data_IF_961409017602
#
_entry.id   IF_961409017602
#
_cell.length_a   1.000
_cell.length_b   1.000
_cell.length_c   1.000
_cell.angle_alpha   90.00
_cell.angle_beta   90.00
_cell.angle_gamma   90.00
#
_symmetry.space_group_name_H-M   'P 1'
#
loop_
_entity.id
_entity.type
_entity.pdbx_description
1 polymer ?
#
# COMPACT_ATOMS: atom_id res chain seq x y z
N UNK A 1 17.20 -26.88 -9.01
CA UNK A 1 18.13 -25.93 -10.20
C UNK A 1 16.71 -24.45 -10.55
N UNK A 2 15.99 -25.07 -11.08
CA UNK A 2 14.96 -24.43 -11.85
C UNK A 2 14.63 -23.72 -11.22
N UNK A 3 13.98 -24.48 -10.22
CA UNK A 3 13.30 -23.41 -8.79
C UNK A 3 13.65 -22.43 -8.30
N UNK A 4 14.93 -22.49 -7.94
CA UNK A 4 15.14 -21.02 -7.21
C UNK A 4 15.46 -20.03 -8.37
N UNK A 5 15.60 -20.19 -9.67
CA UNK A 5 15.21 -19.21 -10.13
C UNK A 5 14.08 -18.15 -9.60
N UNK A 6 13.00 -18.97 -9.85
CA UNK A 6 11.82 -17.78 -9.73
C UNK A 6 11.56 -16.96 -7.80
N UNK A 7 11.94 -17.99 -6.91
CA UNK A 7 12.40 -17.91 -5.67
C UNK A 7 13.52 -16.68 -5.69
N UNK A 8 14.80 -16.12 -6.29
CA UNK A 8 15.26 -15.49 -6.46
C UNK A 8 14.47 -14.11 -7.44
N UNK A 9 14.21 -14.48 -8.40
CA UNK A 9 12.98 -13.13 -9.15
C UNK A 9 12.33 -12.60 -8.10
N UNK A 10 11.41 -13.24 -7.46
CA UNK A 10 10.67 -12.84 -6.70
C UNK A 10 11.11 -11.84 -5.25
N UNK A 11 12.31 -12.14 -4.51
CA UNK A 11 13.01 -11.69 -3.69
C UNK A 11 13.54 -10.40 -4.57
N UNK A 12 14.05 -10.41 -5.53
CA UNK A 12 14.45 -9.29 -6.45
C UNK A 12 13.26 -8.03 -6.62
N UNK A 13 12.26 -8.34 -7.49
CA UNK A 13 10.77 -7.76 -7.35
C UNK A 13 10.39 -7.22 -6.02
N UNK A 14 10.45 -8.08 -4.92
CA UNK A 14 10.03 -7.72 -3.56
C UNK A 14 10.69 -6.55 -3.15
N UNK A 15 12.36 -6.48 -3.14
CA UNK A 15 12.95 -5.76 -3.06
C UNK A 15 13.23 -4.29 -3.32
N UNK A 16 13.06 -4.24 -5.12
CA UNK A 16 12.56 -3.09 -5.88
C UNK A 16 11.39 -2.47 -5.55
N UNK A 17 10.58 -2.92 -5.27
CA UNK A 17 8.81 -2.63 -4.43
C UNK A 17 8.99 -1.97 -3.16
N UNK A 18 9.56 -2.10 -2.02
CA UNK A 18 10.26 -2.21 -0.87
C UNK A 18 10.98 -0.76 -1.76
N UNK A 19 11.90 -0.49 -2.24
CA UNK A 19 12.79 0.82 -2.31
C UNK A 19 11.76 1.97 -3.18
N UNK A 20 10.83 1.17 -4.06
CA UNK A 20 10.16 2.27 -5.05
C UNK A 20 9.03 2.45 -4.10
N UNK A 21 8.53 2.31 -2.89
CA UNK A 21 7.35 2.74 -2.27
C UNK A 21 8.25 3.52 -0.75
N UNK A 22 9.45 3.63 -0.60
CA UNK A 22 9.75 4.46 0.02
C UNK A 22 10.06 5.54 -0.39
N UNK A 23 10.62 5.65 -2.15
CA UNK A 23 10.31 6.75 -2.91
C UNK A 23 9.92 7.65 -2.83
N UNK A 24 8.59 6.56 -3.90
CA UNK A 24 7.13 7.43 -3.75
C UNK A 24 6.98 7.93 -2.46
N UNK A 25 6.60 7.69 -0.43
CA UNK A 25 6.60 8.18 0.41
C UNK A 25 7.13 9.40 0.39
N UNK A 26 8.98 9.78 -0.13
CA UNK A 26 9.67 10.48 0.02
C UNK A 26 9.33 11.89 -1.22
N UNK A 27 8.44 11.28 -2.47
CA UNK A 27 8.88 12.27 -3.56
C UNK A 27 7.64 13.26 -2.86
N UNK A 28 8.10 14.95 -3.27
CA UNK A 28 7.80 15.82 -3.13
C UNK A 28 7.15 16.11 -4.61
N UNK A 29 6.22 15.33 -5.42
CA UNK A 29 6.12 15.39 -6.65
C UNK A 29 4.82 16.57 -6.57
N UNK A 30 5.40 17.85 -7.38
CA UNK A 30 4.46 18.88 -7.26
C UNK A 30 2.99 18.15 -7.53
N UNK A 31 2.71 17.17 -8.54
CA UNK A 31 1.37 16.87 -8.91
C UNK A 31 0.59 16.10 -7.48
N UNK A 32 1.06 15.30 -6.56
CA UNK A 32 0.68 14.66 -5.36
C UNK A 32 0.50 15.86 -4.18
N UNK A 33 0.64 16.71 -4.22
CA UNK A 33 0.48 17.91 -3.06
C UNK A 33 -1.24 17.59 -2.56
N UNK A 34 -1.39 17.31 -0.86
CA UNK A 34 -2.79 17.07 -0.59
C UNK A 34 -3.27 15.95 -0.58
N UNK A 35 -4.24 15.48 -0.61
CA UNK A 35 -4.68 13.97 -0.28
C UNK A 35 -4.42 12.69 -1.14
N UNK A 36 -3.59 13.47 -2.13
CA UNK A 36 -3.17 12.15 -2.92
C UNK A 36 -2.02 11.71 -2.29
N UNK A 37 -1.05 12.80 -1.65
CA UNK A 37 0.43 12.26 -1.41
C UNK A 37 0.05 11.72 0.37
N UNK A 38 -1.65 11.70 0.92
CA UNK A 38 -1.77 11.35 2.18
C UNK A 38 -2.17 10.01 1.91
N UNK A 39 -2.84 9.42 0.61
CA UNK A 39 -3.41 7.93 -0.14
C UNK A 39 -2.07 7.19 -0.07
N UNK A 40 -0.77 7.95 -0.87
CA UNK A 40 0.43 7.40 -0.90
C UNK A 40 1.10 7.22 0.11
N UNK A 41 1.32 7.68 1.08
CA UNK A 41 1.72 7.84 2.39
C UNK A 41 0.95 6.86 3.14
N UNK A 42 -0.87 6.36 3.60
CA UNK A 42 -1.08 5.03 3.65
C UNK A 42 -0.66 3.72 2.97
N UNK A 43 -0.76 4.14 1.94
CA UNK A 43 -0.13 2.59 0.49
C UNK A 43 1.21 2.20 1.13
N UNK A 44 2.07 3.42 1.46
CA UNK A 44 3.51 2.86 1.75
C UNK A 44 3.70 2.46 2.93
N UNK A 45 3.09 2.85 4.05
CA UNK A 45 2.99 2.02 5.60
C UNK A 45 2.43 0.89 5.21
N UNK A 46 1.05 0.83 4.66
CA UNK A 46 0.59 -0.85 4.50
C UNK A 46 1.69 -1.21 3.89
N UNK A 47 2.38 -1.23 3.02
CA UNK A 47 3.09 -2.42 2.26
C UNK A 47 4.34 -2.64 3.29
N UNK A 48 5.08 -1.22 3.52
CA UNK A 48 6.40 -1.65 4.83
C UNK A 48 5.79 -2.62 5.51
N UNK A 49 4.30 -2.85 6.37
CA UNK A 49 3.55 -3.85 7.28
C UNK A 49 3.55 -5.32 6.48
N UNK A 50 3.86 -5.37 5.48
CA UNK A 50 3.74 -6.54 4.64
C UNK A 50 5.11 -7.02 4.50
N UNK A 51 5.99 -5.86 4.05
CA UNK A 51 7.44 -6.48 4.19
C UNK A 51 7.99 -7.05 5.97
N UNK A 52 7.34 -6.51 6.83
CA UNK A 52 7.29 -6.74 8.10
C UNK A 52 7.29 -7.98 8.35
N UNK A 53 5.99 -8.12 7.64
CA UNK A 53 5.08 -9.69 8.10
C UNK A 53 5.95 -10.84 7.36
N UNK A 54 6.48 -10.41 6.04
CA UNK A 54 7.49 -11.76 5.48
C UNK A 54 7.89 -11.74 6.02
N UNK A 55 9.45 -10.85 6.77
CA UNK A 55 10.54 -10.71 7.16
C UNK A 55 10.08 -11.65 8.59
N UNK A 56 9.02 -12.09 9.42
CA UNK A 56 8.84 -12.35 10.75
C UNK A 56 8.49 -13.88 9.81
N UNK A 57 8.27 -14.35 9.33
CA UNK A 57 7.78 -15.41 8.42
C UNK A 57 8.76 -16.13 7.74
N UNK A 58 9.71 -15.42 6.93
CA UNK A 58 11.32 -15.11 7.08
C UNK A 58 12.05 -15.97 8.44
N UNK A 59 12.12 -15.32 9.45
CA UNK A 59 12.96 -15.75 10.82
C UNK A 59 11.71 -17.48 11.00
N UNK A 60 10.32 -17.14 11.33
CA UNK A 60 9.81 -18.52 11.77
C UNK A 60 10.23 -19.27 10.64
N UNK A 61 10.25 -19.33 9.23
CA UNK A 61 10.82 -20.43 8.88
C UNK A 61 12.47 -21.13 9.01
N UNK A 62 13.39 -19.91 8.96
CA UNK A 62 14.92 -20.41 8.90
C UNK A 62 15.04 -20.89 10.35
N UNK A 63 14.43 -20.65 11.69
CA UNK A 63 14.04 -20.88 13.18
C UNK A 63 13.23 -22.08 13.34
N UNK A 64 12.81 -22.48 12.97
CA UNK A 64 11.36 -23.61 12.67
C UNK A 64 10.98 -23.56 13.69
N UNK A 65 10.27 -21.89 14.06
CA UNK A 65 9.58 -21.51 15.18
C UNK A 65 8.24 -21.50 15.16
N UNK A 66 7.47 -22.66 14.23
CA UNK A 66 6.19 -22.91 13.75
C UNK A 66 5.00 -23.14 15.41
N UNK A 67 3.87 -22.39 15.28
CA UNK A 67 3.33 -22.36 16.40
C UNK A 67 3.64 -21.88 18.07
N UNK A 68 5.10 -21.26 17.69
CA UNK A 68 5.44 -20.32 19.06
C UNK A 68 4.96 -18.86 18.88
N UNK A 69 4.42 -18.11 20.01
CA UNK A 69 4.19 -16.70 20.12
C UNK A 69 4.69 -16.19 19.09
N UNK A 70 6.06 -16.02 18.86
CA UNK A 70 6.51 -15.52 17.71
C UNK A 70 5.82 -15.61 16.45
N UNK A 71 5.75 -16.72 15.73
CA UNK A 71 4.85 -17.15 14.56
C UNK A 71 3.72 -16.28 14.76
N UNK A 72 2.66 -15.52 15.37
CA UNK A 72 2.02 -14.36 15.45
C UNK A 72 2.14 -13.35 15.42
N UNK A 73 3.50 -13.25 15.37
CA UNK A 73 3.74 -11.72 14.91
C UNK A 73 3.86 -11.41 13.57
N UNK A 74 3.75 -12.55 12.75
CA UNK A 74 3.56 -12.11 11.01
C UNK A 74 2.24 -11.63 11.13
N UNK A 75 0.96 -12.05 12.16
CA UNK A 75 -0.28 -12.21 11.70
C UNK A 75 -0.53 -10.38 12.68
N UNK A 76 0.38 -9.99 13.30
CA UNK A 76 0.12 -8.39 13.42
C UNK A 76 0.16 -7.83 12.56
N UNK A 77 1.61 -7.78 12.24
CA UNK A 77 2.09 -6.61 10.75
C UNK A 77 1.22 -7.12 9.49
N UNK A 78 0.40 -7.79 9.40
CA UNK A 78 -0.73 -8.34 8.49
C UNK A 78 -2.10 -7.59 8.66
N UNK A 79 -2.78 -7.44 10.01
CA UNK A 79 -3.35 -6.57 10.57
C UNK A 79 -2.71 -5.42 10.28
N UNK A 80 -2.28 -4.42 10.34
CA UNK A 80 -2.12 -3.49 10.63
C UNK A 80 -1.78 -2.96 9.27
N UNK A 81 -1.23 -3.97 8.02
CA UNK A 81 -1.28 -3.25 6.65
C UNK A 81 -2.51 -3.35 6.53
N UNK A 82 -3.29 -4.27 6.55
CA UNK A 82 -4.83 -4.35 6.24
C UNK A 82 -5.27 -2.78 6.41
N UNK A 83 -4.96 -2.66 7.73
CA UNK A 83 -6.03 -1.21 8.26
C UNK A 83 -5.03 0.25 7.68
N UNK A 84 -3.95 0.21 6.83
CA UNK A 84 -3.70 1.17 6.18
C UNK A 84 -4.41 1.03 5.00
N UNK A 85 -4.16 -0.05 4.31
CA UNK A 85 -4.92 -0.37 2.86
C UNK A 85 -6.78 0.07 2.95
N UNK A 86 -7.30 -0.30 3.82
CA UNK A 86 -8.31 0.26 4.14
C UNK A 86 -8.76 1.79 4.33
N UNK A 87 -7.70 1.92 4.92
CA UNK A 87 -7.82 4.08 4.74
C UNK A 87 -7.14 4.44 3.61
N UNK A 88 -6.30 3.81 2.77
CA UNK A 88 -5.57 4.39 1.26
C UNK A 88 -7.01 4.10 0.71
N UNK A 89 -7.82 3.40 0.41
CA UNK A 89 -8.81 2.67 -0.35
C UNK A 89 -9.98 3.66 0.15
N UNK A 90 -10.74 3.71 1.14
CA UNK A 90 -11.60 4.75 1.33
C UNK A 90 -11.17 6.40 1.20
N UNK A 91 -9.92 6.77 1.22
CA UNK A 91 -9.16 8.35 0.45
C UNK A 91 -9.59 7.99 -0.94
N UNK A 92 -9.25 7.20 -1.67
CA UNK A 92 -9.33 7.11 -2.69
C UNK A 92 -10.75 7.14 -3.09
N UNK A 93 -11.70 6.65 -2.64
CA UNK A 93 -13.01 6.45 -3.13
C UNK A 93 -13.81 7.78 -2.77
N UNK A 94 -13.48 8.50 -1.43
CA UNK A 94 -13.45 10.43 -1.21
C UNK A 94 -13.03 10.89 -3.03
N UNK A 95 -11.87 10.55 -2.76
CA UNK A 95 -11.31 11.79 -4.12
C UNK A 95 -12.38 11.36 -5.24
N UNK A 96 -12.09 9.78 -5.63
CA UNK A 96 -12.64 9.52 -7.26
C UNK A 96 -14.74 10.39 -6.93
N UNK A 97 -15.18 10.26 -6.12
CA UNK A 97 -16.49 11.06 -5.74
C UNK A 97 -15.94 12.99 -6.01
N UNK A 98 -15.11 12.97 -5.36
CA UNK A 98 -15.18 14.42 -5.62
C UNK A 98 -14.47 14.92 -7.20
N UNK A 99 -13.83 13.88 -7.44
CA UNK A 99 -13.52 14.51 -9.47
C UNK A 99 -14.20 13.84 -9.92
N UNK A 100 -15.52 13.57 -9.95
CA UNK A 100 -16.87 12.97 -10.61
C UNK A 100 -16.45 11.46 -11.43
N UNK A 101 -15.29 10.99 -11.23
CA UNK A 101 -15.25 9.43 -11.72
C UNK A 101 -16.71 8.61 -10.99
N UNK A 102 -16.90 8.94 -9.85
CA UNK A 102 -17.79 7.86 -9.14
C UNK A 102 -19.13 8.18 -8.47
N UNK A 103 -19.45 9.90 -9.23
CA UNK A 103 -20.56 10.27 -8.95
C UNK A 103 -21.69 10.03 -10.34
N UNK A 104 -22.56 9.55 -10.89
CA UNK A 104 -23.23 9.96 -11.54
C UNK A 104 -23.91 11.66 -11.85
N UNK A 105 -23.95 12.49 -10.73
CA UNK A 105 -24.08 14.35 -10.53
C UNK A 105 -22.72 14.49 -11.17
N UNK A 106 -22.84 15.21 -12.14
CA UNK A 106 -21.73 16.19 -12.31
C UNK A 106 -21.21 17.13 -11.28
N UNK A 107 -20.15 17.66 -10.58
CA UNK A 107 -19.89 18.37 -9.84
C UNK A 107 -20.01 19.71 -9.65
N UNK A 108 -20.52 19.83 -8.78
CA UNK A 108 -21.36 21.86 -8.60
C UNK A 108 -20.27 22.22 -9.23
N UNK A 109 -19.04 22.60 -9.23
CA UNK A 109 -18.34 23.59 -9.91
C UNK A 109 -18.57 23.35 -11.41
N UNK A 110 -18.57 22.31 -12.16
CA UNK A 110 -18.96 22.09 -13.71
C UNK A 110 -20.44 22.11 -14.12
N UNK A 111 -21.62 21.96 -13.05
CA UNK A 111 -22.30 22.60 -13.12
C UNK A 111 -22.68 23.94 -13.16
N UNK A 112 -21.96 25.39 -12.57
CA UNK A 112 -21.82 26.53 -12.56
C UNK A 112 -21.10 26.82 -13.81
N UNK A 113 -20.47 26.39 -14.53
CA UNK A 113 -19.61 26.55 -15.71
C UNK A 113 -20.40 26.72 -16.81
N UNK A 114 -20.99 25.27 -16.69
CA UNK A 114 -21.98 24.67 -18.10
C UNK A 114 -23.24 26.10 -17.44
N UNK A 115 -23.89 26.11 -17.11
CA UNK A 115 -24.87 27.34 -16.62
C UNK A 115 -24.67 28.89 -16.72
N UNK A 116 -22.99 29.43 -17.08
CA UNK A 116 -22.89 30.70 -17.32
C UNK A 116 -22.62 30.58 -19.06
#
# INVERSE_FOLDING_TARGET
>A
MIEAIPQILSLICSLLTFIIVIYLAKSNIKFTKGELQKIIEYFAWGTIFIFGAMAAQLQVDLLKLYGSPIDIIKYFFMIIAFYFYLIASHKIYQLSKVLGFASEELPKKLKKVLKS
#
